data_IF_035456070680
#
_entry.id   IF_035456070680
#
_cell.length_a   1.000
_cell.length_b   1.000
_cell.length_c   1.000
_cell.angle_alpha   90.00
_cell.angle_beta   90.00
_cell.angle_gamma   90.00
#
_symmetry.space_group_name_H-M   'P 1'
#
loop_
_entity.id
_entity.type
_entity.pdbx_description
1 polymer ?
#
# COMPACT_ATOMS: atom_id res chain seq x y z
N UNK A 1 -1.11 2.45 -13.54
CA UNK A 1 0.26 3.19 -13.41
C UNK A 1 0.62 4.06 -12.23
N UNK A 2 -0.57 4.65 -11.81
CA UNK A 2 -0.10 5.42 -10.61
C UNK A 2 -0.65 4.79 -9.33
N UNK A 3 -1.54 4.04 -8.98
CA UNK A 3 -2.40 3.03 -8.23
C UNK A 3 -1.31 2.25 -7.45
N UNK A 4 -0.24 1.88 -8.35
CA UNK A 4 0.76 0.35 -8.27
C UNK A 4 1.73 1.43 -7.02
N UNK A 5 2.35 2.71 -7.69
CA UNK A 5 2.88 3.21 -6.77
C UNK A 5 2.98 4.12 -5.78
N UNK A 6 1.52 4.22 -5.63
CA UNK A 6 0.85 4.80 -4.43
C UNK A 6 0.72 3.97 -3.31
N UNK A 7 0.63 2.67 -3.45
CA UNK A 7 0.30 1.32 -2.92
C UNK A 7 1.75 1.09 -1.85
N UNK A 8 3.01 0.92 -3.05
CA UNK A 8 4.02 1.06 -3.06
C UNK A 8 4.99 2.27 -1.64
N UNK A 9 4.42 3.43 -2.49
CA UNK A 9 5.43 4.83 -1.47
C UNK A 9 4.61 4.25 0.00
N UNK A 10 3.15 4.22 0.15
CA UNK A 10 2.45 4.35 1.29
C UNK A 10 2.73 2.67 2.66
N UNK A 11 3.23 2.07 1.81
CA UNK A 11 4.01 0.78 2.55
C UNK A 11 5.28 0.68 2.74
N UNK A 12 5.86 1.71 2.15
CA UNK A 12 7.60 2.36 2.38
C UNK A 12 7.35 2.69 3.32
N UNK A 13 6.58 3.90 2.80
CA UNK A 13 6.50 5.10 4.18
C UNK A 13 6.06 4.44 5.94
N UNK A 14 5.28 3.33 5.55
CA UNK A 14 4.87 2.86 7.04
C UNK A 14 5.98 1.44 7.32
N UNK A 15 7.17 1.34 6.80
CA UNK A 15 8.60 0.52 7.17
C UNK A 15 7.50 -0.72 6.83
N UNK A 16 6.78 -1.27 5.82
CA UNK A 16 6.05 -3.12 5.40
C UNK A 16 6.93 -3.23 4.40
N UNK A 17 7.21 -4.39 4.75
CA UNK A 17 8.30 -5.27 3.74
C UNK A 17 7.12 -5.90 2.76
N UNK A 18 7.30 -5.79 1.46
CA UNK A 18 6.51 -6.93 0.61
C UNK A 18 6.22 -8.26 1.13
N UNK A 19 7.00 -8.39 1.25
CA UNK A 19 6.51 -10.32 2.03
C UNK A 19 5.44 -9.77 3.17
N UNK A 20 5.28 -9.07 4.02
CA UNK A 20 4.53 -8.75 5.27
C UNK A 20 3.14 -8.98 4.22
N UNK A 21 2.83 -8.10 3.37
CA UNK A 21 1.20 -7.91 2.36
C UNK A 21 1.73 -9.15 1.72
N UNK A 22 2.66 -9.72 1.63
CA UNK A 22 1.92 -11.16 0.25
C UNK A 22 1.20 -12.25 1.33
N UNK A 23 1.94 -12.18 2.37
CA UNK A 23 1.55 -13.25 3.42
C UNK A 23 0.42 -12.82 4.05
N UNK A 24 -0.05 -12.21 4.32
CA UNK A 24 -1.44 -11.32 4.63
C UNK A 24 -2.62 -11.90 3.65
N UNK A 25 -1.81 -11.57 1.79
CA UNK A 25 -2.88 -11.92 1.13
C UNK A 25 -2.63 -13.20 0.86
N UNK A 26 -2.12 -14.06 1.55
CA UNK A 26 -1.93 -15.41 0.72
C UNK A 26 -1.61 -15.97 -0.42
N UNK A 27 -0.68 -14.66 -0.65
CA UNK A 27 0.66 -14.49 -2.07
C UNK A 27 1.82 -15.00 -2.11
N UNK A 28 2.40 -15.72 -3.09
CA UNK A 28 4.11 -15.26 -3.40
C UNK A 28 4.53 -14.02 -3.44
N UNK A 29 5.65 -13.51 -2.82
CA UNK A 29 6.26 -12.55 -2.73
C UNK A 29 6.79 -12.01 -4.46
N UNK A 30 6.51 -13.05 -5.40
CA UNK A 30 6.60 -12.76 -6.28
C UNK A 30 5.20 -12.63 -7.19
N UNK A 31 4.28 -12.55 -6.85
CA UNK A 31 3.07 -12.16 -7.23
C UNK A 31 2.33 -10.86 -7.02
N UNK A 32 3.01 -10.82 -5.22
CA UNK A 32 3.07 -9.40 -4.50
C UNK A 32 3.87 -8.36 -5.09
N UNK A 33 5.32 -9.09 -5.89
CA UNK A 33 6.18 -7.46 -6.07
C UNK A 33 5.15 -7.66 -7.91
N UNK A 34 4.69 -8.26 -8.51
CA UNK A 34 4.06 -7.95 -9.67
C UNK A 34 3.07 -7.04 -9.95
N UNK A 35 2.05 -6.98 -8.81
CA UNK A 35 0.88 -5.61 -8.38
C UNK A 35 1.77 -4.47 -7.99
N UNK A 36 3.01 -4.27 -7.51
CA UNK A 36 3.34 -3.07 -6.94
C UNK A 36 4.43 -2.82 -8.74
N UNK A 37 4.54 -3.49 -9.92
CA UNK A 37 6.11 -3.03 -11.02
C UNK A 37 5.05 -3.37 -12.35
N UNK A 38 3.63 -4.71 -12.33
CA UNK A 38 3.94 -4.28 -13.52
C UNK A 38 2.32 -3.56 -13.74
N UNK A 39 2.08 -2.75 -15.10
CA UNK A 39 1.03 -2.08 -15.37
C UNK A 39 0.16 -3.41 -15.83
N UNK A 40 -0.69 -3.98 -14.80
CA UNK A 40 -1.74 -5.00 -14.62
C UNK A 40 -3.14 -3.83 -14.21
N UNK A 41 -4.40 -4.86 -13.78
CA UNK A 41 -5.16 -4.36 -13.22
C UNK A 41 -4.84 -4.72 -12.12
N UNK A 42 -5.18 -4.79 -11.04
CA UNK A 42 -5.63 -5.32 -9.82
C UNK A 42 -6.80 -5.14 -9.42
N UNK A 43 -7.05 -6.63 -8.87
CA UNK A 43 -8.85 -6.62 -8.52
C UNK A 43 -9.31 -5.76 -7.22
N UNK A 44 -10.48 -5.10 -6.96
CA UNK A 44 -10.97 -4.62 -6.07
C UNK A 44 -10.95 -4.95 -4.88
N UNK A 45 -10.74 -6.34 -4.61
CA UNK A 45 -10.89 -7.05 -3.69
C UNK A 45 -9.38 -7.50 -3.31
N UNK A 46 -8.25 -7.20 -4.13
CA UNK A 46 -7.07 -7.48 -3.59
C UNK A 46 -6.37 -5.81 -2.98
N UNK A 47 -7.20 -4.73 -3.92
CA UNK A 47 -6.53 -3.39 -3.47
C UNK A 47 -7.78 -3.20 -2.09
N UNK A 48 -8.94 -3.51 -1.97
CA UNK A 48 -9.39 -3.80 -0.42
C UNK A 48 -8.43 -4.38 0.56
N UNK A 49 -8.20 -5.60 0.52
CA UNK A 49 -7.03 -6.22 1.34
C UNK A 49 -6.02 -5.41 1.90
N UNK A 50 -5.07 -4.84 0.87
CA UNK A 50 -4.17 -3.96 0.75
C UNK A 50 -4.30 -2.78 1.76
N UNK A 51 -5.29 -1.95 1.31
CA UNK A 51 -5.73 -1.02 2.03
C UNK A 51 -6.10 -0.99 3.63
N UNK A 52 -6.91 -2.39 3.73
CA UNK A 52 -6.95 -2.73 5.47
C UNK A 52 -5.93 -3.34 5.63
N UNK A 53 -5.09 -3.82 5.20
CA UNK A 53 -3.43 -4.17 5.59
C UNK A 53 -2.63 -2.83 6.03
N UNK A 54 -3.01 -2.30 5.18
CA UNK A 54 -1.88 -0.53 5.08
C UNK A 54 -2.59 0.39 6.22
N UNK A 55 -3.87 -0.20 7.03
CA UNK A 55 -4.41 0.92 7.69
C UNK A 55 -5.00 2.49 6.74
N UNK A 56 -5.32 2.11 5.92
CA UNK A 56 -5.83 3.43 5.25
C UNK A 56 -6.77 3.43 4.01
N UNK A 57 -7.85 4.29 4.01
CA UNK A 57 -8.66 4.19 3.30
C UNK A 57 -8.33 3.85 1.68
N UNK A 58 -9.16 3.07 0.89
CA UNK A 58 -8.80 2.67 -0.63
C UNK A 58 -8.59 4.07 -1.21
N UNK A 59 -9.04 4.54 -1.40
CA UNK A 59 -9.18 6.35 -2.34
C UNK A 59 -7.41 6.62 -2.10
N UNK A 60 -6.90 6.44 -1.28
CA UNK A 60 -5.75 6.87 -1.35
C UNK A 60 -4.82 6.31 -2.21
N UNK A 61 -5.06 5.41 -3.07
CA UNK A 61 -4.34 4.74 -4.16
C UNK A 61 -4.33 5.32 -5.20
N UNK A 62 -5.83 6.16 -5.10
CA UNK A 62 -6.32 6.38 -6.73
C UNK A 62 -5.63 8.55 -7.05
N UNK A 63 -5.57 8.85 -5.52
CA UNK A 63 -4.90 10.47 -5.48
C UNK A 63 -3.67 11.05 -4.56
N UNK A 64 -2.67 11.03 -5.28
CA UNK A 64 -1.70 11.60 -5.83
C UNK A 64 -1.49 12.23 -3.95
N UNK A 65 -2.13 13.13 -3.86
CA UNK A 65 -2.40 14.17 -2.99
C UNK A 65 -2.47 13.55 -1.51
N UNK A 66 -3.81 12.93 -1.61
CA UNK A 66 -4.14 11.67 -0.45
C UNK A 66 -3.07 10.64 0.24
N UNK A 67 -2.31 10.48 -1.23
CA UNK A 67 -1.46 9.45 -0.86
C UNK A 67 0.04 10.62 -0.11
N UNK A 68 0.39 10.86 -0.48
CA UNK A 68 1.30 12.64 -0.40
C UNK A 68 1.14 12.76 1.44
N UNK A 69 -0.38 12.75 1.76
CA UNK A 69 -1.07 13.29 3.42
C UNK A 69 -0.84 12.18 4.03
N UNK A 70 -0.68 11.11 3.52
CA UNK A 70 -0.85 9.71 4.37
C UNK A 70 0.59 9.80 4.62
N UNK A 71 1.49 9.81 3.51
CA UNK A 71 2.97 9.46 3.58
C UNK A 71 3.84 10.28 4.52
N UNK A 72 3.08 11.62 4.68
CA UNK A 72 3.24 12.81 5.70
C UNK A 72 3.17 12.49 6.93
N UNK A 73 1.89 11.83 7.41
CA UNK A 73 1.60 11.65 8.52
C UNK A 73 1.89 10.28 9.66
N UNK A 74 2.72 9.51 8.41
CA UNK A 74 3.13 8.49 9.17
C UNK A 74 4.17 8.77 10.18
N UNK A 75 4.60 9.72 10.19
CA UNK A 75 5.82 10.39 10.64
C UNK A 75 4.99 10.60 12.00
N UNK A 76 3.93 11.23 12.42
CA UNK A 76 3.51 12.45 13.12
C UNK A 76 3.14 10.87 14.46
N UNK A 77 2.12 9.58 13.87
CA UNK A 77 2.06 8.69 15.24
C UNK A 77 2.78 7.67 16.22
N UNK A 78 3.76 8.21 16.39
CA UNK A 78 4.71 7.70 16.90
C UNK A 78 5.32 8.69 18.07
N UNK A 79 4.35 9.49 18.81
CA UNK A 79 4.93 10.20 19.53
C UNK A 79 3.13 9.78 20.76
N UNK A 80 3.31 8.67 21.57
CA UNK A 80 2.88 9.36 22.53
C UNK A 80 3.29 9.82 23.48
N UNK A 81 2.56 10.96 23.93
CA UNK A 81 2.39 12.03 24.96
C UNK A 81 3.18 11.03 26.39
#
# INVERSE_FOLDING_TARGET
MQVQKNIAKIREAKGVKQSAVASFLGYSSQKYHRIEKINKTISTDDLNNIALFLGVDINVFFDDKLTDSVIKNVGKEKQPS
#
